data_IF_988949662682
#
_entry.id   IF_988949662682
#
_cell.length_a   1.000
_cell.length_b   1.000
_cell.length_c   1.000
_cell.angle_alpha   90.00
_cell.angle_beta   90.00
_cell.angle_gamma   90.00
#
_symmetry.space_group_name_H-M   'P 1'
#
loop_
_entity.id
_entity.type
_entity.pdbx_description
1 polymer ?
#
# COMPACT_ATOMS: atom_id res chain seq x y z
N UNK A 1 -67.23 2.80 65.37
CA UNK A 1 -67.24 3.54 66.25
C UNK A 1 -66.44 5.08 65.58
N UNK A 2 -67.40 6.08 65.07
CA UNK A 2 -66.58 7.15 64.71
C UNK A 2 -65.84 7.96 65.72
N UNK A 3 -65.02 8.88 65.12
CA UNK A 3 -64.57 10.30 64.98
C UNK A 3 -64.00 10.62 63.67
N UNK A 4 -64.48 11.54 63.17
CA UNK A 4 -63.71 12.63 62.40
C UNK A 4 -63.03 13.24 63.14
N UNK A 5 -62.06 14.21 62.67
CA UNK A 5 -62.06 15.78 63.47
C UNK A 5 -60.93 16.53 62.14
N UNK A 6 -61.32 17.80 62.12
CA UNK A 6 -60.93 18.26 60.43
C UNK A 6 -59.64 19.07 60.94
N UNK A 7 -58.76 19.54 59.73
CA UNK A 7 -57.57 21.00 60.24
C UNK A 7 -56.28 20.48 59.70
N UNK A 8 -55.90 21.46 58.64
CA UNK A 8 -56.32 22.04 57.70
C UNK A 8 -55.02 22.00 56.93
N UNK A 9 -55.01 22.75 55.44
CA UNK A 9 -54.07 22.89 54.70
C UNK A 9 -53.41 24.33 54.59
N UNK A 10 -52.44 24.10 54.93
CA UNK A 10 -51.90 26.03 53.83
C UNK A 10 -50.97 25.15 53.26
N UNK A 11 -51.06 25.64 51.70
CA UNK A 11 -50.18 25.26 50.82
C UNK A 11 -48.87 26.39 51.26
N UNK A 12 -47.57 25.80 50.84
CA UNK A 12 -46.19 25.96 50.09
C UNK A 12 -45.56 25.55 49.16
N UNK A 13 -45.51 26.00 47.58
CA UNK A 13 -44.96 25.52 46.62
C UNK A 13 -43.41 24.70 47.34
N UNK A 14 -42.52 24.04 46.58
CA UNK A 14 -41.52 23.45 46.61
C UNK A 14 -41.34 22.68 44.90
N UNK A 15 -41.26 23.15 44.11
CA UNK A 15 -39.84 23.70 42.67
C UNK A 15 -40.17 21.97 42.51
N UNK A 16 -40.26 21.53 41.25
CA UNK A 16 -39.61 20.30 40.81
C UNK A 16 -38.01 20.76 40.08
N UNK A 17 -36.89 20.42 41.03
CA UNK A 17 -35.96 20.22 40.03
C UNK A 17 -35.63 18.60 39.43
N UNK A 18 -36.08 18.60 38.72
CA UNK A 18 -35.79 17.64 37.93
C UNK A 18 -33.75 17.80 37.24
N UNK A 19 -33.21 17.58 37.85
CA UNK A 19 -31.75 17.43 37.65
C UNK A 19 -31.76 16.63 36.69
N UNK A 20 -31.56 17.10 35.42
CA UNK A 20 -31.57 16.37 33.72
C UNK A 20 -29.90 16.56 33.85
N UNK A 21 -29.03 15.67 34.49
CA UNK A 21 -27.71 15.13 34.77
C UNK A 21 -27.85 14.25 33.18
N UNK A 22 -27.60 14.77 32.43
CA UNK A 22 -28.14 14.08 31.11
C UNK A 22 -27.94 14.40 29.92
N UNK A 23 -26.87 15.66 29.50
CA UNK A 23 -25.95 16.55 28.32
C UNK A 23 -24.91 16.92 28.46
N UNK A 24 -24.35 15.34 28.42
CA UNK A 24 -22.49 15.74 27.94
C UNK A 24 -21.29 14.84 27.26
N UNK A 25 -22.24 14.18 26.06
CA UNK A 25 -22.01 12.63 25.40
C UNK A 25 -21.88 12.96 24.00
N UNK A 26 -22.83 14.09 23.23
CA UNK A 26 -23.19 14.47 22.36
C UNK A 26 -22.52 15.78 21.43
N UNK A 27 -21.65 16.16 22.39
CA UNK A 27 -21.29 17.33 21.35
C UNK A 27 -19.34 17.51 21.05
N UNK A 28 -18.87 16.30 22.15
CA UNK A 28 -17.73 16.15 21.52
C UNK A 28 -17.18 15.25 20.54
N UNK A 29 -18.23 14.65 19.93
CA UNK A 29 -18.26 13.82 18.57
C UNK A 29 -18.66 14.88 17.50
N UNK A 30 -19.37 15.99 18.13
CA UNK A 30 -19.14 17.21 16.56
C UNK A 30 -18.39 18.07 16.25
N UNK A 31 -17.20 17.94 17.04
CA UNK A 31 -16.07 19.25 17.40
C UNK A 31 -14.78 18.45 16.30
N UNK A 32 -14.32 17.29 16.36
CA UNK A 32 -13.72 16.04 16.05
C UNK A 32 -14.17 15.72 14.18
N UNK A 33 -15.60 15.59 13.94
CA UNK A 33 -15.49 15.29 12.99
C UNK A 33 -15.56 16.84 11.98
N UNK A 34 -16.23 17.69 12.80
CA UNK A 34 -16.00 18.95 11.72
C UNK A 34 -14.29 19.19 11.58
N UNK A 35 -13.47 19.33 12.58
CA UNK A 35 -12.42 19.13 12.50
C UNK A 35 -11.77 17.95 11.45
N UNK A 36 -11.75 17.28 11.23
CA UNK A 36 -11.82 15.98 10.53
C UNK A 36 -12.06 15.77 8.67
N UNK A 37 -13.50 16.49 8.61
CA UNK A 37 -14.10 16.99 7.53
C UNK A 37 -13.40 18.20 7.00
N UNK A 38 -12.92 19.22 7.65
CA UNK A 38 -12.21 20.47 7.13
C UNK A 38 -10.67 19.67 6.62
N UNK A 39 -10.00 19.27 7.25
CA UNK A 39 -8.57 18.11 7.21
C UNK A 39 -8.62 17.28 6.18
N UNK A 40 -10.10 16.50 5.49
CA UNK A 40 -10.32 15.96 4.34
C UNK A 40 -10.34 16.41 3.19
N UNK A 41 -10.85 18.17 3.28
CA UNK A 41 -11.20 18.92 2.64
C UNK A 41 -9.99 19.18 1.75
N UNK A 42 -8.85 19.38 2.27
CA UNK A 42 -7.73 19.93 1.79
C UNK A 42 -6.61 18.79 1.28
N UNK A 43 -7.35 17.09 1.43
CA UNK A 43 -6.26 16.31 0.56
C UNK A 43 -7.03 15.98 -0.29
N UNK A 44 -6.14 15.63 -1.51
CA UNK A 44 -6.45 15.08 -2.84
C UNK A 44 -5.55 13.92 -2.91
N UNK A 45 -5.96 12.59 -3.77
CA UNK A 45 -4.86 11.97 -3.99
C UNK A 45 -4.76 11.88 -5.46
N UNK A 46 -3.68 12.16 -6.29
CA UNK A 46 -3.02 12.64 -7.32
C UNK A 46 -2.61 11.07 -7.84
N UNK A 47 -3.09 10.01 -8.90
CA UNK A 47 -2.97 8.87 -9.14
C UNK A 47 -2.63 9.02 -10.81
N UNK A 48 -1.40 8.30 -10.67
CA UNK A 48 -0.78 8.58 -12.47
C UNK A 48 -0.50 6.57 -12.53
N UNK A 49 -0.69 6.37 -13.61
CA UNK A 49 -0.73 5.16 -14.52
C UNK A 49 1.11 5.11 -14.80
N UNK A 50 1.29 3.74 -14.40
CA UNK A 50 3.10 3.43 -15.03
C UNK A 50 3.03 2.66 -16.01
N UNK A 51 3.14 3.47 -17.56
CA UNK A 51 3.04 3.35 -18.67
C UNK A 51 4.63 2.77 -18.77
N UNK A 52 5.02 1.39 -19.50
CA UNK A 52 6.46 1.17 -19.90
C UNK A 52 5.87 -0.05 -21.00
N UNK A 53 6.32 -0.38 -22.06
CA UNK A 53 6.67 -1.25 -22.94
C UNK A 53 6.68 -2.71 -22.07
N UNK A 54 7.64 -2.37 -21.56
CA UNK A 54 8.59 -3.47 -20.94
C UNK A 54 7.45 -4.04 -19.77
N UNK A 55 6.74 -3.38 -18.74
CA UNK A 55 5.59 -3.69 -17.99
C UNK A 55 4.59 -3.83 -18.79
N UNK A 56 4.19 -3.75 -20.12
CA UNK A 56 3.14 -4.58 -20.33
C UNK A 56 2.84 -5.47 -21.14
N UNK A 57 4.63 -5.88 -21.59
CA UNK A 57 5.30 -6.94 -22.10
C UNK A 57 5.11 -8.30 -20.99
N UNK A 58 5.89 -8.03 -20.23
CA UNK A 58 5.89 -9.02 -18.98
C UNK A 58 4.56 -8.91 -17.71
N UNK A 59 3.99 -8.07 -18.08
CA UNK A 59 2.77 -7.77 -16.78
C UNK A 59 1.28 -7.91 -17.58
N UNK A 60 0.27 -8.49 -16.76
CA UNK A 60 -1.13 -8.36 -17.64
C UNK A 60 -1.82 -7.45 -16.60
N UNK A 61 -1.26 -6.99 -15.39
CA UNK A 61 -1.64 -5.81 -14.51
C UNK A 61 -1.62 -4.14 -14.86
N UNK A 62 -2.42 -3.77 -14.92
CA UNK A 62 -1.94 -2.37 -15.07
C UNK A 62 -1.34 -1.78 -13.52
N UNK A 63 -0.57 -0.77 -13.64
CA UNK A 63 0.06 -0.49 -11.90
C UNK A 63 -0.03 1.48 -12.25
N UNK A 64 0.04 1.68 -11.06
CA UNK A 64 -0.40 3.16 -10.52
C UNK A 64 0.71 3.43 -9.40
N UNK A 65 0.62 4.41 -9.42
CA UNK A 65 1.04 5.09 -8.31
C UNK A 65 0.11 6.01 -7.46
N UNK A 66 -0.30 6.16 -6.39
CA UNK A 66 -0.98 7.51 -5.49
C UNK A 66 -0.26 8.36 -4.79
N UNK A 67 0.35 9.39 -5.18
CA UNK A 67 0.54 10.49 -4.21
C UNK A 67 -0.36 11.39 -3.48
N UNK A 68 -0.40 11.43 -1.87
CA UNK A 68 -1.72 12.23 -1.56
C UNK A 68 -0.87 13.91 -1.20
N UNK A 69 -1.89 14.34 -1.64
CA UNK A 69 -1.57 15.86 -1.33
C UNK A 69 -2.19 17.18 -0.88
N UNK A 70 -1.56 17.56 -0.05
CA UNK A 70 -2.27 18.73 1.38
C UNK A 70 -1.94 20.42 0.45
N UNK A 71 -3.27 20.50 0.28
CA UNK A 71 -3.18 22.12 -0.05
C UNK A 71 -3.85 23.35 1.12
N UNK A 72 -2.79 24.04 1.73
CA UNK A 72 -3.23 24.32 2.77
C UNK A 72 -3.79 25.78 2.75
N UNK A 73 -5.02 26.80 3.86
CA UNK A 73 -5.25 27.90 3.44
C UNK A 73 -4.45 28.55 2.96
N UNK A 74 -3.41 28.76 3.57
CA UNK A 74 -2.62 30.02 3.59
C UNK A 74 -1.39 29.65 1.91
N UNK A 75 -2.17 28.50 1.10
CA UNK A 75 -1.59 28.85 0.22
C UNK A 75 -0.21 27.77 -0.06
N UNK A 76 -0.13 27.09 0.66
CA UNK A 76 1.27 26.11 0.58
C UNK A 76 0.61 24.30 0.57
N UNK A 77 1.45 23.79 -0.59
CA UNK A 77 0.96 22.37 -0.58
C UNK A 77 2.26 21.42 -0.08
N UNK A 78 1.96 20.46 0.10
CA UNK A 78 2.55 19.30 0.41
C UNK A 78 2.75 18.28 -0.28
N UNK A 79 3.54 17.58 -0.78
CA UNK A 79 3.34 16.33 -1.28
C UNK A 79 3.94 14.45 -0.52
N UNK A 80 2.57 13.94 0.39
CA UNK A 80 3.16 12.67 1.08
C UNK A 80 4.21 11.58 -0.39
N UNK A 81 4.70 10.77 -0.30
CA UNK A 81 5.69 9.71 -0.59
C UNK A 81 4.80 9.17 -1.33
N UNK A 82 5.24 8.43 -2.62
CA UNK A 82 3.96 7.70 -3.67
C UNK A 82 4.06 6.26 -3.35
N UNK A 83 2.70 5.88 -3.06
CA UNK A 83 2.64 4.42 -2.83
C UNK A 83 1.78 3.82 -4.05
N UNK A 84 2.44 2.46 -4.46
CA UNK A 84 1.88 1.91 -5.80
C UNK A 84 1.04 0.82 -5.40
N UNK A 85 0.29 0.81 -6.59
CA UNK A 85 -0.70 -0.38 -6.43
C UNK A 85 -0.49 -0.83 -7.93
N UNK A 86 -1.48 -2.10 -8.01
CA UNK A 86 -1.87 -2.78 -9.02
C UNK A 86 -3.65 -2.81 -9.21
N UNK A 87 -4.15 -2.86 -10.44
CA UNK A 87 -5.28 -3.72 -10.75
C UNK A 87 -4.69 -4.92 -11.66
N UNK A 88 -5.82 -6.03 -10.87
CA UNK A 88 -5.81 -7.11 -11.44
C UNK A 88 -6.97 -6.94 -11.88
N UNK A 89 -7.94 -7.18 -13.02
CA UNK A 89 -9.34 -7.21 -13.55
C UNK A 89 -10.12 -6.17 -12.79
N UNK A 90 -11.01 -6.16 -11.55
CA UNK A 90 -11.60 -5.33 -10.99
C UNK A 90 -11.17 -5.20 -9.50
N UNK A 91 -9.85 -5.82 -9.18
CA UNK A 91 -9.41 -5.61 -7.72
C UNK A 91 -8.18 -4.93 -7.71
N UNK A 92 -7.89 -3.83 -6.73
CA UNK A 92 -7.02 -2.81 -6.54
C UNK A 92 -6.58 -2.98 -5.08
N UNK A 93 -5.19 -3.33 -5.08
CA UNK A 93 -4.31 -3.73 -4.30
C UNK A 93 -3.02 -2.40 -3.88
N UNK A 94 -2.47 -2.51 -3.03
CA UNK A 94 -1.04 -1.89 -2.93
C UNK A 94 -0.03 -2.83 -3.45
N UNK A 95 0.82 -2.74 -3.58
CA UNK A 95 1.87 -3.33 -4.42
C UNK A 95 3.28 -2.84 -3.54
N UNK A 96 3.82 -3.98 -2.99
CA UNK A 96 5.09 -3.38 -1.51
C UNK A 96 6.37 -3.17 -2.62
N UNK A 97 7.35 -2.62 -2.26
CA UNK A 97 8.84 -3.03 -2.94
C UNK A 97 9.36 -3.70 -1.80
N UNK A 98 9.73 -4.87 -1.81
CA UNK A 98 11.01 -5.90 -1.20
C UNK A 98 12.04 -5.08 -0.60
N UNK A 99 11.94 -4.95 0.86
CA UNK A 99 12.72 -4.37 1.88
C UNK A 99 14.08 -4.86 1.56
N UNK A 100 15.08 -3.78 1.86
CA UNK A 100 16.32 -4.32 1.86
C UNK A 100 16.90 -4.77 3.20
N UNK A 101 15.99 -4.77 4.39
CA UNK A 101 15.42 -5.46 5.73
C UNK A 101 15.08 -6.53 5.55
N UNK A 102 14.39 -7.20 4.06
CA UNK A 102 13.45 -7.87 4.52
C UNK A 102 14.55 -9.17 5.91
N UNK A 103 13.81 -10.00 6.36
CA UNK A 103 14.08 -10.88 7.43
C UNK A 103 14.66 -12.47 6.58
N UNK A 104 14.42 -12.66 5.34
CA UNK A 104 14.23 -13.89 4.17
C UNK A 104 15.47 -13.46 3.31
N UNK A 105 16.09 -14.60 3.01
CA UNK A 105 17.03 -14.72 1.94
C UNK A 105 15.95 -14.75 0.61
N UNK A 106 14.67 -14.70 0.47
CA UNK A 106 13.44 -15.95 -0.71
C UNK A 106 12.32 -15.39 -0.26
N UNK A 107 11.97 -13.89 0.29
CA UNK A 107 10.77 -13.46 0.37
C UNK A 107 9.71 -13.71 -0.75
N UNK A 108 9.01 -14.32 -0.67
CA UNK A 108 7.62 -15.16 -1.87
C UNK A 108 7.32 -13.34 -2.51
N UNK A 109 6.75 -12.91 -3.56
CA UNK A 109 6.14 -12.02 -4.50
C UNK A 109 5.03 -12.65 -5.12
N UNK A 110 3.96 -13.03 -4.07
CA UNK A 110 2.64 -13.32 -4.81
C UNK A 110 2.23 -12.72 -5.77
N UNK A 111 2.41 -11.31 -5.23
CA UNK A 111 1.28 -10.33 -6.23
C UNK A 111 2.37 -9.69 -7.21
N UNK A 112 3.32 -10.06 -7.62
CA UNK A 112 3.97 -9.55 -8.76
C UNK A 112 3.38 -10.89 -9.95
N UNK A 113 3.87 -12.41 -9.12
CA UNK A 113 3.53 -13.58 -9.83
C UNK A 113 2.00 -13.56 -10.35
N UNK A 114 1.02 -13.05 -9.38
CA UNK A 114 -0.62 -13.35 -10.00
C UNK A 114 -0.66 -12.10 -11.29
N UNK A 115 0.35 -11.35 -11.96
CA UNK A 115 0.36 -10.10 -12.35
C UNK A 115 1.08 -10.42 -13.63
N UNK A 116 2.07 -11.31 -13.86
CA UNK A 116 2.46 -11.45 -14.74
C UNK A 116 1.85 -12.11 -16.08
N UNK A 117 2.01 -11.72 -17.28
CA UNK A 117 1.02 -12.13 -18.40
C UNK A 117 1.72 -13.68 -18.55
N UNK A 118 0.69 -14.82 -18.66
CA UNK A 118 0.92 -16.18 -18.90
C UNK A 118 1.75 -16.44 -20.33
N UNK A 119 1.85 -15.51 -21.48
CA UNK A 119 2.53 -15.61 -22.51
C UNK A 119 4.00 -15.18 -22.49
N UNK A 120 4.26 -14.24 -21.28
CA UNK A 120 5.73 -13.99 -21.16
C UNK A 120 6.52 -15.00 -20.98
N UNK A 121 7.70 -15.74 -21.54
CA UNK A 121 8.51 -16.65 -21.07
C UNK A 121 9.83 -15.88 -21.24
N UNK A 122 10.60 -17.05 -20.34
CA UNK A 122 11.81 -16.82 -19.81
C UNK A 122 12.79 -17.83 -20.19
N UNK A 123 12.99 -17.74 -22.12
CA UNK A 123 13.87 -18.73 -22.05
C UNK A 123 15.89 -18.35 -22.58
N UNK A 124 15.88 -17.04 -22.37
CA UNK A 124 17.01 -16.50 -22.50
C UNK A 124 17.54 -15.41 -22.12
N UNK A 125 18.78 -14.65 -21.55
CA UNK A 125 18.87 -13.57 -20.66
C UNK A 125 18.18 -12.46 -21.43
N UNK A 126 18.20 -12.06 -22.20
CA UNK A 126 17.30 -11.36 -23.20
C UNK A 126 15.41 -11.06 -22.84
N UNK A 127 14.89 -12.03 -22.87
CA UNK A 127 13.72 -12.08 -21.89
C UNK A 127 14.14 -12.01 -20.53
N UNK A 128 15.03 -12.44 -20.27
CA UNK A 128 15.43 -11.65 -18.81
C UNK A 128 15.58 -10.26 -18.68
N UNK A 129 16.14 -9.93 -19.07
CA UNK A 129 16.52 -7.92 -19.10
C UNK A 129 15.06 -7.54 -19.29
N UNK A 130 13.83 -8.01 -20.05
CA UNK A 130 12.85 -7.44 -20.49
C UNK A 130 11.96 -7.42 -19.13
N UNK A 131 12.19 -8.54 -18.57
CA UNK A 131 11.57 -8.79 -16.86
C UNK A 131 12.33 -7.83 -15.47
N UNK A 132 13.69 -7.78 -15.79
CA UNK A 132 14.45 -6.49 -14.89
C UNK A 132 13.64 -5.08 -15.23
N UNK A 133 14.01 -4.41 -16.66
CA UNK A 133 13.56 -3.37 -16.89
C UNK A 133 12.27 -3.35 -16.32
N UNK A 134 11.18 -4.11 -16.94
CA UNK A 134 9.94 -4.28 -15.97
C UNK A 134 9.92 -3.62 -14.76
N UNK A 135 10.68 -4.67 -13.67
CA UNK A 135 11.16 -4.42 -12.34
C UNK A 135 11.04 -2.91 -11.99
N UNK A 136 12.30 -2.65 -12.99
CA UNK A 136 12.87 -1.23 -12.35
C UNK A 136 11.86 -0.23 -12.86
N UNK A 137 11.01 -0.12 -14.04
CA UNK A 137 10.22 0.77 -13.89
C UNK A 137 9.30 0.54 -12.87
N UNK A 138 9.09 -0.83 -12.86
CA UNK A 138 7.69 -0.74 -11.68
C UNK A 138 8.10 0.05 -10.11
N UNK A 139 9.21 -0.45 -9.84
CA UNK A 139 9.52 0.48 -8.27
C UNK A 139 10.44 1.61 -8.32
N UNK A 140 10.83 2.02 -9.97
CA UNK A 140 11.52 3.33 -9.95
C UNK A 140 10.71 4.14 -9.34
N UNK A 141 10.99 4.72 -7.87
CA UNK A 141 10.72 6.37 -7.52
C UNK A 141 11.29 7.45 -7.71
N UNK A 142 12.59 7.08 -7.65
CA UNK A 142 13.79 7.63 -7.01
C UNK A 142 15.50 6.75 -7.47
N UNK A 143 15.10 5.47 -8.38
CA UNK A 143 15.89 4.64 -8.39
C UNK A 143 17.71 4.70 -8.20
N UNK A 144 18.21 3.89 -7.66
CA UNK A 144 19.60 3.71 -7.66
C UNK A 144 19.76 2.38 -8.28
N UNK A 145 18.99 1.96 -9.21
CA UNK A 145 19.16 1.00 -10.02
C UNK A 145 20.02 0.59 -11.01
N UNK A 146 20.77 0.31 -11.09
CA UNK A 146 22.80 0.44 -11.32
C UNK A 146 21.66 0.38 -13.24
N UNK A 147 22.57 1.08 -14.29
CA UNK A 147 21.82 0.66 -15.61
C UNK A 147 22.15 -0.51 -16.17
N UNK A 148 23.06 -1.26 -15.80
CA UNK A 148 23.24 -2.75 -15.53
C UNK A 148 22.76 -3.66 -14.50
N UNK A 149 21.49 -4.15 -14.41
CA UNK A 149 21.19 -4.99 -13.37
C UNK A 149 22.33 -6.91 -14.09
N UNK A 150 22.45 -6.92 -12.84
CA UNK A 150 23.22 -8.50 -13.48
C UNK A 150 22.74 -9.40 -13.41
N UNK A 151 22.28 -9.96 -14.61
CA UNK A 151 21.28 -11.47 -14.87
C UNK A 151 22.31 -12.43 -14.93
N UNK A 152 21.69 -13.90 -13.91
CA UNK A 152 22.44 -14.86 -14.53
C UNK A 152 21.46 -16.10 -14.46
N UNK A 153 22.19 -16.81 -14.92
CA UNK A 153 20.52 -18.63 -15.04
C UNK A 153 21.49 -18.96 -13.82
N UNK A 154 20.81 -19.96 -13.29
CA UNK A 154 20.93 -21.06 -12.53
C UNK A 154 19.81 -22.66 -12.76
N UNK A 155 20.11 -23.58 -12.09
CA UNK A 155 19.29 -24.79 -12.88
C UNK A 155 17.82 -24.41 -13.30
N UNK A 156 17.06 -24.18 -12.44
CA UNK A 156 15.65 -23.59 -12.60
C UNK A 156 15.44 -22.14 -12.90
N UNK A 157 16.22 -21.37 -13.05
CA UNK A 157 15.40 -20.49 -13.53
C UNK A 157 16.23 -18.91 -13.84
N UNK A 158 16.03 -18.06 -13.17
CA UNK A 158 16.97 -16.61 -12.77
C UNK A 158 17.38 -15.93 -12.21
N UNK A 159 18.60 -15.15 -11.71
CA UNK A 159 18.33 -14.02 -10.73
C UNK A 159 18.86 -12.89 -11.77
N UNK A 160 18.00 -11.77 -11.17
CA UNK A 160 18.24 -10.73 -11.53
C UNK A 160 18.90 -9.63 -10.11
N UNK A 161 20.15 -9.49 -10.57
CA UNK A 161 20.72 -8.76 -9.66
C UNK A 161 20.69 -7.22 -9.70
N UNK A 162 20.16 -6.65 -8.69
CA UNK A 162 19.46 -5.25 -8.83
C UNK A 162 19.98 -4.12 -7.68
N UNK A 163 20.59 -4.70 -6.82
CA UNK A 163 20.96 -3.84 -5.65
C UNK A 163 22.64 -4.77 -5.18
N UNK A 164 23.56 -3.75 -4.15
CA UNK A 164 24.19 -4.04 -3.25
C UNK A 164 24.24 -3.25 -2.34
N UNK A 165 23.47 -4.02 -1.00
CA UNK A 165 23.77 -3.62 0.39
C UNK A 165 24.78 -4.13 1.33
N UNK A 166 25.87 -3.66 1.88
CA UNK A 166 26.80 -3.70 2.89
C UNK A 166 27.46 -4.72 2.31
N UNK A 167 27.96 -4.92 0.79
CA UNK A 167 28.92 -5.83 0.27
C UNK A 167 28.01 -7.17 -0.01
N UNK A 168 26.87 -7.31 0.15
CA UNK A 168 25.65 -8.63 0.00
C UNK A 168 24.86 -7.88 -1.23
N UNK A 169 25.07 -8.96 -1.98
CA UNK A 169 24.07 -8.59 -3.27
C UNK A 169 22.67 -8.93 -3.24
N UNK A 170 21.54 -7.94 -3.89
CA UNK A 170 20.54 -8.10 -3.03
C UNK A 170 19.18 -8.36 -5.07
N UNK A 171 18.35 -8.86 -4.67
CA UNK A 171 17.49 -9.14 -6.38
C UNK A 171 16.36 -9.90 -6.19
N UNK A 172 16.45 -10.64 -7.73
CA UNK A 172 14.94 -10.83 -7.37
C UNK A 172 15.57 -12.05 -7.87
N UNK A 173 14.92 -13.06 -7.16
CA UNK A 173 14.91 -15.22 -7.46
C UNK A 173 13.79 -15.67 -8.73
N UNK A 174 14.19 -15.91 -9.56
CA UNK A 174 12.95 -15.80 -10.64
C UNK A 174 13.23 -17.66 -11.08
N UNK A 175 11.95 -18.37 -11.13
CA UNK A 175 11.80 -19.88 -11.02
C UNK A 175 11.15 -19.91 -12.17
N UNK A 176 11.36 -20.88 -13.00
CA UNK A 176 10.36 -21.23 -14.37
C UNK A 176 10.46 -22.82 -14.48
N UNK A 177 9.67 -23.18 -15.03
CA UNK A 177 9.76 -24.37 -16.22
C UNK A 177 10.65 -24.78 -16.70
N UNK A 178 10.88 -25.86 -17.86
CA UNK A 178 11.40 -26.06 -18.87
C UNK A 178 10.77 -25.09 -19.96
N UNK A 179 9.80 -24.98 -19.82
CA UNK A 179 9.35 -24.45 -21.24
C UNK A 179 9.41 -22.49 -20.96
N UNK A 180 9.90 -22.07 -19.65
CA UNK A 180 10.55 -21.19 -19.36
C UNK A 180 9.33 -20.33 -18.79
N UNK A 181 8.33 -20.72 -18.98
CA UNK A 181 7.38 -19.98 -18.01
C UNK A 181 7.03 -20.05 -16.45
N UNK A 182 7.10 -18.24 -15.79
CA UNK A 182 7.40 -18.29 -14.23
C UNK A 182 6.25 -18.91 -13.70
N UNK A 183 7.30 -19.78 -12.53
CA UNK A 183 6.56 -20.70 -11.34
C UNK A 183 6.46 -19.81 -10.52
N UNK A 184 7.62 -18.92 -9.74
CA UNK A 184 7.86 -18.08 -8.88
C UNK A 184 8.55 -16.83 -8.85
N UNK A 185 8.24 -15.51 -7.96
CA UNK A 185 8.79 -14.45 -8.03
C UNK A 185 9.46 -14.60 -6.61
N UNK A 186 10.68 -14.30 -6.48
CA UNK A 186 11.15 -13.79 -4.84
C UNK A 186 12.35 -13.11 -4.83
N UNK A 187 12.24 -12.11 -3.59
CA UNK A 187 13.13 -11.11 -3.85
C UNK A 187 14.43 -11.68 -2.54
N UNK A 188 15.42 -11.45 -2.71
CA UNK A 188 16.43 -12.07 -1.70
C UNK A 188 17.36 -10.86 -1.06
N UNK A 189 17.84 -10.32 -0.14
CA UNK A 189 18.87 -9.69 0.23
C UNK A 189 20.38 -10.20 0.78
N UNK A 190 20.09 -11.37 -0.10
CA UNK A 190 21.62 -12.28 -0.21
C UNK A 190 21.52 -13.53 -1.26
N UNK A 191 22.43 -13.00 -2.54
CA UNK A 191 22.06 -14.15 -3.37
C UNK A 191 23.46 -14.52 -3.49
N UNK A 192 24.20 -14.62 -2.91
CA UNK A 192 25.91 -15.51 -2.58
C UNK A 192 25.41 -16.54 -2.72
N UNK A 193 25.58 -17.17 -3.87
CA UNK A 193 25.75 -19.22 -3.77
C UNK A 193 24.77 -19.38 -5.14
N UNK A 194 24.18 -18.66 -6.08
CA UNK A 194 23.57 -19.05 -7.29
C UNK A 194 24.86 -18.97 -8.71
#
# INVERSE_FOLDING_TARGET
MSIQFKYAVPACALIFFASISGLSLAASNNVEESIRKEMESWQTVKVREKESLALRTVFSCTFYTAKPHTSYPDGTTMSGGGVLFYENGRVIKSLFRPSAFASSNDEPMPELRACLNENFLITNPEEAGVLAEALEKLFAQNSSFPEDAEIKRFQNGWVIINDEFFGKRQGYIITTNSEGAILRVGYSVNIDGY
#
